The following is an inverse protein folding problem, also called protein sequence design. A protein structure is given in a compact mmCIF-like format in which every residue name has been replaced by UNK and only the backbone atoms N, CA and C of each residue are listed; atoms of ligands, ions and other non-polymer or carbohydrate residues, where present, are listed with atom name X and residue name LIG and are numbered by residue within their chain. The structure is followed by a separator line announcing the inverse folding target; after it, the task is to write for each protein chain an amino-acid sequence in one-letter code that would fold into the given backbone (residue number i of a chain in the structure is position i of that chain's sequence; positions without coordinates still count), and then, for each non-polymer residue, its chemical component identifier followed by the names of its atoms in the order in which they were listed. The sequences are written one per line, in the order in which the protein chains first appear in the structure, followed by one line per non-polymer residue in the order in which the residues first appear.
data_IF_298820951833
#
_entry.id   IF_298820951833
#
_cell.length_a   1.000
_cell.length_b   1.000
_cell.length_c   1.000
_cell.angle_alpha   90.00
_cell.angle_beta   90.00
_cell.angle_gamma   90.00
#
_symmetry.space_group_name_H-M   'P 1'
#
loop_
_entity.id
_entity.type
_entity.pdbx_description
1 polymer ?
#
# COMPACT_ATOMS: atom_id res chain seq x y z
N UNK A 1 24.74 23.41 -2.91
CA UNK A 1 23.39 21.98 -3.16
C UNK A 1 23.99 20.90 -1.74
N UNK A 2 22.57 20.80 -1.34
CA UNK A 2 23.01 19.53 -0.24
C UNK A 2 22.64 17.90 -0.77
N UNK A 3 23.33 17.25 -0.27
CA UNK A 3 23.43 16.09 -0.69
C UNK A 3 22.23 15.32 0.03
N UNK A 4 20.96 15.10 -0.96
CA UNK A 4 19.46 14.39 -0.69
C UNK A 4 20.38 12.99 0.13
N UNK A 5 19.69 12.57 1.24
CA UNK A 5 19.98 11.25 2.03
C UNK A 5 19.32 10.47 1.10
N UNK A 6 20.02 8.68 1.01
CA UNK A 6 19.61 7.99 -0.15
C UNK A 6 19.67 8.08 -1.88
N UNK A 7 20.01 9.47 -2.07
CA UNK A 7 20.25 9.36 -3.57
C UNK A 7 21.95 10.21 -3.63
N UNK A 8 22.84 9.88 -2.63
CA UNK A 8 24.42 9.60 -2.99
C UNK A 8 25.12 10.11 -4.09
N UNK A 9 25.01 9.37 -5.10
CA UNK A 9 25.29 9.08 -6.23
C UNK A 9 24.57 10.14 -7.25
N UNK A 10 23.28 10.27 -7.24
CA UNK A 10 22.49 10.97 -8.23
C UNK A 10 23.15 12.74 -7.62
N UNK A 11 22.98 13.16 -6.40
CA UNK A 11 23.29 14.07 -5.87
C UNK A 11 25.02 14.59 -6.54
N UNK A 12 26.07 13.74 -6.30
CA UNK A 12 27.11 13.55 -6.77
C UNK A 12 27.34 13.86 -8.41
N UNK A 13 26.48 12.96 -9.13
CA UNK A 13 26.44 13.49 -10.48
C UNK A 13 26.19 14.66 -10.76
N UNK A 14 25.04 15.31 -10.26
CA UNK A 14 23.99 16.38 -10.32
C UNK A 14 24.90 17.68 -9.88
N UNK A 15 25.65 17.90 -8.44
CA UNK A 15 26.74 18.57 -8.54
C UNK A 15 28.06 19.16 -9.48
N UNK A 16 28.58 17.48 -9.75
CA UNK A 16 29.67 17.68 -11.12
C UNK A 16 28.98 18.05 -12.04
N UNK A 17 27.89 17.54 -12.61
CA UNK A 17 27.23 18.34 -13.81
C UNK A 17 26.84 20.47 -13.96
N UNK A 18 26.62 20.44 -12.45
CA UNK A 18 26.43 21.77 -12.21
C UNK A 18 27.90 22.72 -12.09
N UNK A 19 28.72 21.69 -11.21
CA UNK A 19 30.35 22.68 -11.36
C UNK A 19 30.82 22.72 -13.28
N UNK A 20 30.68 21.36 -13.73
CA UNK A 20 31.18 21.49 -14.88
C UNK A 20 30.35 22.52 -15.74
N UNK A 21 28.81 22.75 -15.33
CA UNK A 21 28.30 23.62 -16.15
C UNK A 21 28.67 25.94 -15.67
N UNK A 22 28.79 24.92 -14.50
CA UNK A 22 29.67 26.90 -14.02
C UNK A 22 30.69 27.01 -14.70
N UNK A 23 31.83 25.96 -14.88
CA UNK A 23 33.03 26.49 -15.65
C UNK A 23 33.25 26.42 -17.47
N UNK A 24 31.87 25.62 -17.62
CA UNK A 24 31.55 26.26 -18.90
C UNK A 24 30.98 27.81 -19.23
N UNK A 25 30.54 28.11 -18.15
CA UNK A 25 30.41 29.62 -18.10
C UNK A 25 30.99 30.52 -17.66
N UNK A 26 32.18 30.43 -17.73
CA UNK A 26 33.28 31.05 -16.99
C UNK A 26 32.98 31.39 -15.86
N UNK A 27 32.63 31.35 -14.78
CA UNK A 27 32.25 32.01 -13.39
C UNK A 27 33.27 32.08 -12.86
N UNK A 28 33.53 33.23 -12.52
CA UNK A 28 34.28 34.47 -11.76
C UNK A 28 35.40 33.87 -10.34
N UNK A 29 34.53 32.75 -9.66
CA UNK A 29 34.33 32.19 -8.32
C UNK A 29 33.90 30.63 -8.60
N UNK A 30 34.58 29.54 -9.25
CA UNK A 30 34.28 28.23 -9.04
C UNK A 30 34.39 27.86 -7.68
N UNK A 31 35.56 28.10 -6.58
CA UNK A 31 35.95 27.93 -5.68
C UNK A 31 34.58 28.06 -5.02
N UNK A 32 34.18 29.34 -4.74
CA UNK A 32 33.71 30.03 -3.77
C UNK A 32 31.86 29.14 -4.34
N UNK A 33 31.75 28.67 -5.54
CA UNK A 33 30.55 28.20 -5.72
C UNK A 33 30.74 26.86 -5.48
N UNK A 34 31.02 25.99 -5.44
CA UNK A 34 31.59 24.46 -4.87
C UNK A 34 31.63 24.55 -3.69
N UNK A 35 32.01 26.02 -2.40
CA UNK A 35 32.18 25.97 -1.25
C UNK A 35 30.41 26.53 -0.83
N UNK A 36 29.26 26.73 -1.22
CA UNK A 36 28.53 27.58 -1.07
C UNK A 36 27.44 26.57 -0.63
N UNK A 37 27.21 27.22 0.64
CA UNK A 37 25.74 26.07 1.25
C UNK A 37 24.55 27.31 1.31
N UNK A 38 23.78 26.64 1.09
CA UNK A 38 22.67 27.38 1.19
C UNK A 38 22.23 27.42 3.03
N UNK A 39 22.36 28.45 3.81
CA UNK A 39 21.74 28.65 4.72
C UNK A 39 20.60 28.89 5.30
N UNK A 40 20.06 27.89 5.23
CA UNK A 40 18.01 28.02 5.73
C UNK A 40 18.21 28.56 7.16
N UNK A 41 17.55 30.00 6.74
CA UNK A 41 17.14 30.48 7.83
C UNK A 41 15.73 30.32 8.48
N UNK A 42 14.75 29.82 9.72
CA UNK A 42 13.95 29.72 10.35
C UNK A 42 13.08 30.76 10.19
N UNK A 43 11.87 30.80 9.40
CA UNK A 43 10.97 31.61 9.47
C UNK A 43 10.06 32.38 10.90
N UNK A 44 8.97 32.37 10.54
CA UNK A 44 8.29 32.48 11.93
C UNK A 44 7.50 31.58 12.21
N UNK A 45 7.05 31.21 13.06
CA UNK A 45 6.52 30.04 13.68
C UNK A 45 5.15 29.62 13.17
N UNK A 46 4.30 29.24 12.38
CA UNK A 46 3.57 28.61 12.01
C UNK A 46 2.31 28.11 12.67
N UNK A 47 1.25 28.76 12.97
CA UNK A 47 0.07 27.99 13.54
C UNK A 47 -1.02 28.10 13.11
N UNK A 48 -1.53 26.63 12.73
CA UNK A 48 -2.82 26.35 12.21
C UNK A 48 -3.46 25.95 13.23
N UNK A 49 -5.73 25.36 12.71
CA UNK A 49 -6.04 25.21 13.23
C UNK A 49 -6.78 24.55 11.79
N UNK A 50 -7.33 23.01 11.87
CA UNK A 50 -8.24 22.51 10.90
C UNK A 50 -9.09 21.64 11.81
N UNK A 51 -10.09 21.09 10.98
CA UNK A 51 -10.99 19.95 11.59
C UNK A 51 -9.69 18.55 11.91
N UNK A 52 -9.37 18.11 10.59
CA UNK A 52 -8.05 16.85 10.34
C UNK A 52 -6.94 17.35 10.40
N UNK A 53 -6.05 16.92 10.70
CA UNK A 53 -4.55 16.35 10.47
C UNK A 53 -4.32 15.49 10.13
N UNK A 54 -3.82 15.24 8.80
CA UNK A 54 -2.70 14.06 8.54
C UNK A 54 -1.18 14.28 7.86
N UNK A 55 -0.92 13.38 9.03
CA UNK A 55 0.61 12.86 9.12
C UNK A 55 1.43 12.20 7.96
N UNK A 56 1.79 12.41 7.13
CA UNK A 56 2.31 11.72 5.73
C UNK A 56 1.23 11.89 4.55
N UNK A 57 1.90 12.38 3.32
CA UNK A 57 0.96 12.14 2.02
C UNK A 57 1.46 10.78 1.30
N UNK A 58 1.65 9.97 1.68
CA UNK A 58 1.40 8.70 1.12
C UNK A 58 0.29 8.29 0.47
N UNK A 59 0.06 7.19 0.38
CA UNK A 59 -1.49 6.42 -0.59
C UNK A 59 -2.32 6.72 0.67
N UNK A 60 -2.09 6.30 2.37
CA UNK A 60 -3.26 5.88 3.31
C UNK A 60 -3.67 7.60 3.40
N UNK A 61 -2.53 8.48 3.69
CA UNK A 61 -2.74 10.43 3.84
C UNK A 61 -3.82 10.67 3.25
N UNK A 62 -3.48 10.87 1.66
CA UNK A 62 -4.39 11.21 0.46
C UNK A 62 -5.30 10.44 1.09
N UNK A 63 -5.86 9.18 0.86
CA UNK A 63 -7.13 8.53 0.53
C UNK A 63 -7.97 9.14 1.82
N UNK A 64 -7.68 9.38 3.00
CA UNK A 64 -8.24 9.99 4.28
C UNK A 64 -8.18 11.45 4.33
N UNK A 65 -6.91 12.41 3.63
CA UNK A 65 -7.42 13.94 3.33
C UNK A 65 -8.73 14.06 2.56
N UNK A 66 -8.91 13.35 0.77
CA UNK A 66 -9.66 13.58 0.30
C UNK A 66 -11.08 12.99 0.98
N UNK A 67 -11.14 11.59 1.71
CA UNK A 67 -12.37 11.16 1.87
C UNK A 67 -13.23 11.87 3.33
N UNK A 68 -12.22 12.86 4.11
CA UNK A 68 -12.24 13.66 5.04
C UNK A 68 -12.69 15.16 4.39
N UNK A 69 -12.33 15.75 3.32
CA UNK A 69 -12.94 16.73 2.98
C UNK A 69 -13.98 16.57 2.47
N UNK A 70 -14.20 15.00 1.59
CA UNK A 70 -15.59 15.23 0.97
C UNK A 70 -17.17 15.00 1.84
N UNK A 71 -16.24 14.42 3.39
CA UNK A 71 -17.15 14.77 4.55
C UNK A 71 -17.13 16.30 4.98
N UNK A 72 -17.04 17.02 4.69
CA UNK A 72 -17.00 18.33 4.71
C UNK A 72 -16.28 18.59 5.85
N UNK A 73 -15.27 17.88 5.81
CA UNK A 73 -13.90 18.61 7.07
C UNK A 73 -12.73 19.32 6.56
N UNK A 74 -12.64 20.31 6.76
CA UNK A 74 -11.31 21.12 6.95
C UNK A 74 -9.88 20.28 6.59
N UNK A 75 -9.15 20.01 6.05
CA UNK A 75 -7.83 19.03 6.05
C UNK A 75 -6.27 20.06 6.16
N UNK A 76 -5.53 19.40 7.09
CA UNK A 76 -3.94 19.81 7.03
C UNK A 76 -3.42 18.31 6.59
N UNK A 77 -2.57 18.61 5.58
CA UNK A 77 -1.44 17.43 5.33
C UNK A 77 -0.82 17.66 5.74
N UNK A 78 0.75 17.19 6.24
CA UNK A 78 1.85 17.31 7.07
C UNK A 78 2.78 16.55 5.83
N UNK A 79 3.62 16.60 5.11
CA UNK A 79 4.78 15.78 4.32
C UNK A 79 5.57 16.16 4.42
N UNK A 80 6.98 14.91 4.90
CA UNK A 80 8.35 15.29 5.56
C UNK A 80 8.99 15.45 4.10
N UNK A 81 8.81 15.08 2.63
CA UNK A 81 9.45 15.23 1.71
C UNK A 81 9.25 16.23 0.59
N UNK A 82 9.90 16.51 0.02
CA UNK A 82 9.35 17.51 -1.03
C UNK A 82 8.28 17.01 -2.20
N UNK A 83 7.67 16.25 -2.12
CA UNK A 83 6.95 15.47 -2.90
C UNK A 83 5.60 14.31 -2.37
N UNK A 84 4.58 14.55 -2.62
CA UNK A 84 3.33 13.67 -2.20
C UNK A 84 3.74 12.16 -2.86
N UNK A 85 3.30 11.02 -1.73
CA UNK A 85 3.45 9.75 -2.87
C UNK A 85 4.05 8.39 -1.89
N UNK A 86 5.08 9.09 -1.19
CA UNK A 86 5.36 7.94 -0.06
C UNK A 86 6.48 6.74 -0.81
N UNK A 87 6.10 5.55 -0.01
CA UNK A 87 6.47 4.31 -0.91
C UNK A 87 5.18 3.60 -1.78
N UNK A 88 4.22 4.61 -1.79
CA UNK A 88 3.15 4.28 -2.64
C UNK A 88 3.28 4.42 -3.91
N UNK A 89 4.15 5.81 -4.33
CA UNK A 89 4.35 6.56 -6.13
C UNK A 89 5.61 5.42 -6.11
N UNK A 90 6.57 4.37 -5.52
CA UNK A 90 7.76 3.85 -5.98
C UNK A 90 7.14 2.04 -6.49
N UNK A 91 5.46 1.92 -6.15
CA UNK A 91 5.41 0.39 -6.60
C UNK A 91 4.66 0.42 -7.77
N UNK A 92 4.24 -0.69 -8.27
CA UNK A 92 3.88 -0.80 -9.37
C UNK A 92 2.27 -0.18 -9.85
N UNK A 93 1.88 -0.16 -8.43
CA UNK A 93 -0.21 1.06 -8.40
C UNK A 93 -1.03 -0.32 -8.17
N UNK A 94 -0.85 -1.32 -8.45
CA UNK A 94 -2.05 -2.74 -8.61
C UNK A 94 -2.46 -2.79 -7.43
N UNK A 95 -3.44 -2.96 -7.09
CA UNK A 95 -4.51 -3.15 -5.57
C UNK A 95 -5.51 -4.48 -6.04
N UNK A 96 -5.71 -5.25 -4.86
CA UNK A 96 -6.15 -6.08 -5.04
C UNK A 96 -7.79 -6.08 -4.48
N UNK A 97 -9.04 -5.77 -5.69
CA UNK A 97 -10.23 -5.96 -5.68
C UNK A 97 -10.71 -6.86 -6.06
N UNK A 98 -11.85 -7.95 -6.24
CA UNK A 98 -12.74 -8.59 -7.74
C UNK A 98 -13.89 -7.54 -8.01
N UNK A 99 -13.77 -7.53 -9.01
CA UNK A 99 -14.45 -6.53 -10.05
C UNK A 99 -15.84 -7.46 -10.53
N UNK A 100 -16.76 -7.44 -9.88
CA UNK A 100 -18.08 -8.81 -10.11
C UNK A 100 -18.29 -9.22 -11.06
N UNK A 101 -18.39 -7.73 -11.90
CA UNK A 101 -18.67 -7.83 -13.85
C UNK A 101 -17.62 -8.64 -14.53
N UNK A 102 -16.25 -8.49 -14.07
CA UNK A 102 -15.32 -9.90 -14.41
C UNK A 102 -15.24 -11.01 -14.16
N UNK A 103 -15.95 -11.58 -13.09
CA UNK A 103 -16.33 -12.57 -12.34
C UNK A 103 -16.82 -13.75 -13.20
N UNK A 104 -17.16 -14.27 -12.21
CA UNK A 104 -18.64 -15.21 -12.13
C UNK A 104 -19.59 -15.04 -11.40
N UNK A 105 -20.69 -14.83 -11.72
CA UNK A 105 -21.79 -14.59 -11.04
C UNK A 105 -22.72 -15.67 -10.45
N UNK A 106 -23.50 -16.13 -9.13
CA UNK A 106 -24.24 -16.96 -8.88
C UNK A 106 -25.65 -17.03 -9.52
N UNK A 107 -25.64 -15.45 -9.64
CA UNK A 107 -27.16 -15.33 -10.25
C UNK A 107 -27.38 -15.81 -11.91
N UNK A 108 -26.56 -15.66 -12.50
CA UNK A 108 -25.88 -15.85 -14.13
C UNK A 108 -24.67 -16.51 -14.28
N UNK A 109 -24.66 -17.82 -13.80
CA UNK A 109 -23.18 -18.39 -14.01
C UNK A 109 -22.86 -18.56 -15.43
N UNK A 110 -23.81 -18.86 -16.59
CA UNK A 110 -23.07 -18.88 -17.83
C UNK A 110 -23.00 -17.45 -18.76
N UNK A 111 -23.13 -16.53 -17.69
CA UNK A 111 -22.94 -15.43 -18.69
C UNK A 111 -21.56 -14.76 -18.76
N UNK A 112 -20.82 -15.20 -20.04
CA UNK A 112 -19.96 -14.61 -20.60
C UNK A 112 -19.49 -12.87 -20.74
N UNK A 113 -20.19 -12.20 -20.20
CA UNK A 113 -19.96 -10.77 -19.81
C UNK A 113 -20.77 -10.41 -18.95
N UNK A 114 -19.86 -9.11 -18.46
CA UNK A 114 -20.43 -8.07 -17.16
C UNK A 114 -20.68 -6.88 -18.03
N UNK A 115 -21.97 -6.19 -17.23
CA UNK A 115 -21.78 -4.49 -17.74
C UNK A 115 -20.94 -3.95 -16.37
N UNK A 116 -20.01 -2.35 -16.57
CA UNK A 116 -19.75 -1.73 -15.67
C UNK A 116 -20.16 -0.49 -16.42
N UNK A 117 -20.71 0.34 -15.78
CA UNK A 117 -20.71 2.23 -15.89
C UNK A 117 -21.30 1.70 -17.87
N UNK A 118 -22.29 1.11 -18.13
CA UNK A 118 -22.75 1.11 -19.27
C UNK A 118 -22.01 0.40 -20.16
N UNK A 119 -20.97 0.18 -20.08
CA UNK A 119 -20.00 -0.77 -21.08
C UNK A 119 -20.00 -2.26 -20.71
N UNK A 120 -19.90 -3.18 -22.06
CA UNK A 120 -19.98 -4.52 -21.71
C UNK A 120 -18.62 -5.09 -22.00
N UNK A 121 -18.19 -6.05 -20.97
CA UNK A 121 -16.84 -6.49 -21.12
C UNK A 121 -16.79 -8.10 -20.85
N UNK A 122 -16.12 -8.84 -21.71
CA UNK A 122 -15.98 -9.80 -21.30
C UNK A 122 -15.22 -10.40 -19.90
N UNK A 123 -16.16 -11.57 -19.00
CA UNK A 123 -15.53 -12.04 -18.12
C UNK A 123 -14.66 -12.42 -17.76
N UNK A 124 -13.60 -12.54 -16.71
CA UNK A 124 -11.82 -13.16 -17.46
C UNK A 124 -11.77 -14.67 -16.92
N UNK A 125 -10.66 -15.68 -17.06
CA UNK A 125 -10.97 -16.86 -16.89
C UNK A 125 -9.92 -17.74 -15.48
N UNK A 126 -10.12 -18.37 -15.37
CA UNK A 126 -9.12 -18.88 -14.34
C UNK A 126 -7.47 -19.08 -14.94
N UNK A 127 -6.94 -18.84 -14.22
CA UNK A 127 -5.14 -19.40 -14.25
C UNK A 127 -4.99 -20.64 -13.91
N UNK A 128 -4.19 -21.84 -14.78
CA UNK A 128 -3.92 -23.10 -14.39
C UNK A 128 -3.96 -23.09 -12.91
N UNK A 129 -4.18 -24.20 -12.03
CA UNK A 129 -4.13 -24.33 -10.73
C UNK A 129 -5.48 -23.65 -9.59
N UNK A 130 -5.81 -22.98 -10.16
CA UNK A 130 -7.03 -22.04 -9.72
C UNK A 130 -8.01 -23.00 -9.18
N UNK A 131 -8.96 -24.35 -9.70
CA UNK A 131 -9.41 -25.28 -9.22
C UNK A 131 -9.39 -25.77 -8.30
N UNK A 132 -7.62 -26.38 -8.58
CA UNK A 132 -6.78 -27.19 -7.52
C UNK A 132 -6.74 -26.49 -5.84
N UNK A 133 -6.81 -25.11 -6.19
CA UNK A 133 -6.47 -24.48 -4.98
C UNK A 133 -8.44 -24.19 -4.00
N UNK A 134 -9.06 -24.09 -5.14
CA UNK A 134 -10.67 -24.08 -4.60
C UNK A 134 -11.11 -25.63 -4.35
N UNK A 135 -10.13 -26.71 -4.21
CA UNK A 135 -10.80 -28.07 -4.16
C UNK A 135 -9.55 -27.98 -3.01
N UNK A 136 -8.83 -27.59 -2.55
CA UNK A 136 -7.71 -27.57 -1.21
C UNK A 136 -8.44 -26.71 0.21
N UNK A 137 -9.23 -25.68 -0.43
CA UNK A 137 -9.82 -24.74 0.71
C UNK A 137 -10.87 -25.48 0.90
N UNK A 138 -11.55 -25.94 -0.01
CA UNK A 138 -12.91 -27.09 0.73
C UNK A 138 -13.05 -28.12 1.40
N UNK A 139 -11.41 -28.76 1.18
CA UNK A 139 -10.84 -29.73 2.62
C UNK A 139 -10.21 -29.18 3.64
N UNK A 140 -10.30 -27.72 3.76
CA UNK A 140 -9.35 -27.01 4.92
C UNK A 140 -10.28 -27.17 6.14
N UNK A 141 -9.38 -27.68 7.07
CA UNK A 141 -10.07 -28.33 8.27
C UNK A 141 -10.74 -27.42 8.99
N UNK A 142 -12.19 -26.91 9.59
CA UNK A 142 -12.79 -26.24 10.08
C UNK A 142 -12.45 -25.99 11.87
N UNK A 143 -11.68 -27.00 12.66
CA UNK A 143 -11.66 -27.03 13.91
C UNK A 143 -10.80 -25.59 14.16
N UNK A 144 -10.45 -25.46 15.32
CA UNK A 144 -9.66 -24.55 16.15
C UNK A 144 -8.43 -24.95 15.68
N UNK A 145 -7.54 -23.95 15.65
CA UNK A 145 -5.82 -24.41 15.97
C UNK A 145 -5.55 -25.45 16.74
N UNK A 146 -5.20 -26.57 16.38
CA UNK A 146 -4.50 -27.52 17.39
C UNK A 146 -3.26 -27.42 18.06
N UNK A 147 -2.95 -26.87 18.72
CA UNK A 147 -1.51 -26.67 19.27
C UNK A 147 -1.02 -28.11 19.40
N UNK A 148 -1.49 -29.38 19.48
CA UNK A 148 -0.93 -30.56 19.35
C UNK A 148 -0.42 -30.86 18.10
N UNK A 149 -0.90 -30.34 16.77
CA UNK A 149 -0.35 -30.16 15.34
C UNK A 149 0.81 -29.46 15.08
N UNK A 150 0.81 -29.07 15.63
CA UNK A 150 1.91 -27.68 15.75
C UNK A 150 3.20 -28.29 15.85
N UNK A 151 3.09 -28.87 17.29
CA UNK A 151 4.30 -29.48 18.03
C UNK A 151 4.72 -30.74 16.79
N UNK A 152 4.01 -31.25 16.00
CA UNK A 152 4.38 -32.79 15.61
C UNK A 152 4.80 -32.71 14.02
N UNK A 153 4.41 -31.65 13.17
CA UNK A 153 4.48 -31.18 11.79
C UNK A 153 5.04 -30.22 11.85
N UNK A 154 6.25 -29.94 10.90
CA UNK A 154 7.49 -28.98 10.65
C UNK A 154 6.44 -27.94 9.95
N UNK A 155 6.94 -26.26 10.31
CA UNK A 155 6.16 -25.77 9.64
C UNK A 155 7.09 -25.45 8.55
N UNK A 156 6.10 -25.32 6.86
CA UNK A 156 6.89 -24.50 6.16
C UNK A 156 5.86 -23.67 5.17
N UNK A 157 6.25 -22.68 5.41
CA UNK A 157 5.75 -21.31 5.13
C UNK A 157 5.26 -21.30 3.51
N UNK A 158 3.78 -21.19 3.14
CA UNK A 158 2.93 -21.55 2.25
C UNK A 158 2.54 -22.70 1.61
N UNK A 159 2.97 -23.85 2.30
CA UNK A 159 2.57 -25.10 2.25
C UNK A 159 1.35 -25.48 2.83
N UNK A 160 -0.17 -25.12 1.86
CA UNK A 160 -1.66 -25.20 2.11
C UNK A 160 -1.67 -26.78 3.05
N UNK A 161 -1.10 -27.84 2.79
CA UNK A 161 -1.73 -28.71 3.23
C UNK A 161 -1.42 -28.82 4.47
N UNK A 162 0.10 -28.47 4.87
CA UNK A 162 0.03 -28.30 6.51
C UNK A 162 -0.58 -27.25 6.60
N UNK A 163 -0.79 -25.92 6.31
CA UNK A 163 -1.03 -25.20 7.13
C UNK A 163 -3.08 -25.23 7.31
N UNK A 164 -3.86 -26.61 6.23
CA UNK A 164 -4.76 -26.91 5.85
C UNK A 164 -5.43 -27.53 7.65
N UNK A 165 -4.17 -28.54 7.93
CA UNK A 165 -4.44 -29.47 9.06
C UNK A 165 -3.83 -28.57 10.30
N UNK A 166 -3.64 -27.48 10.46
CA UNK A 166 -3.77 -26.95 11.85
C UNK A 166 -4.88 -26.05 12.20
N UNK A 167 -5.32 -25.96 10.90
CA UNK A 167 -7.09 -25.40 11.80
C UNK A 167 -7.34 -24.13 11.09
N UNK A 168 -8.00 -23.66 11.40
CA UNK A 168 -8.63 -21.83 11.75
C UNK A 168 -8.91 -21.41 13.29
N UNK A 169 -8.11 -19.66 13.30
CA UNK A 169 -9.20 -19.17 14.49
C UNK A 169 -10.56 -18.83 14.23
N UNK A 170 -10.83 -18.82 15.32
CA UNK A 170 -12.72 -18.98 15.42
C UNK A 170 -13.15 -17.69 14.91
N UNK A 171 -12.34 -16.59 15.12
CA UNK A 171 -12.82 -15.19 14.15
C UNK A 171 -12.95 -15.42 12.69
N UNK A 172 -12.31 -16.42 11.97
CA UNK A 172 -12.68 -16.43 10.46
C UNK A 172 -12.92 -17.39 10.45
N UNK A 173 -13.72 -18.45 11.32
CA UNK A 173 -14.39 -19.99 10.95
C UNK A 173 -15.92 -19.53 9.87
N UNK A 174 -16.44 -18.71 10.50
CA UNK A 174 -17.55 -17.89 9.99
C UNK A 174 -17.23 -17.65 8.19
N UNK A 175 -16.21 -17.06 7.89
CA UNK A 175 -15.84 -16.94 6.22
C UNK A 175 -15.48 -17.79 5.60
N UNK A 176 -14.84 -18.91 6.32
CA UNK A 176 -14.32 -20.37 5.97
C UNK A 176 -15.42 -21.22 5.50
N UNK A 177 -16.76 -20.90 6.06
CA UNK A 177 -17.82 -21.94 5.48
C UNK A 177 -18.45 -21.59 4.77
N UNK A 178 -19.09 -20.40 4.94
CA UNK A 178 -19.53 -19.03 3.73
C UNK A 178 -18.33 -19.43 2.52
N UNK A 179 -17.15 -19.36 2.22
CA UNK A 179 -16.74 -19.38 1.41
C UNK A 179 -16.69 -20.76 0.26
N UNK A 180 -16.51 -21.57 1.47
CA UNK A 180 -16.85 -23.30 1.11
C UNK A 180 -18.11 -23.56 0.64
N UNK A 181 -19.23 -22.61 1.23
CA UNK A 181 -20.55 -22.58 0.63
C UNK A 181 -20.22 -22.18 -1.03
N UNK A 182 -19.79 -20.87 -1.27
CA UNK A 182 -19.50 -19.86 -2.28
C UNK A 182 -18.82 -21.29 -3.38
N UNK A 183 -17.50 -21.89 -2.56
CA UNK A 183 -17.01 -22.61 -4.09
C UNK A 183 -17.29 -23.95 -4.18
N UNK A 184 -18.11 -24.67 -2.84
CA UNK A 184 -19.23 -25.22 -3.88
C UNK A 184 -20.21 -25.13 -4.60
N UNK A 185 -20.82 -24.43 -4.90
CA UNK A 185 -21.54 -23.59 -5.31
C UNK A 185 -20.95 -23.37 -7.34
N UNK A 186 -19.88 -22.52 -7.49
CA UNK A 186 -19.08 -22.80 -8.10
C UNK A 186 -18.30 -23.96 -9.06
N UNK A 187 -18.26 -25.20 -8.24
CA UNK A 187 -17.89 -26.34 -8.77
C UNK A 187 -18.87 -26.91 -8.99
N UNK A 188 -19.72 -27.03 -8.93
CA UNK A 188 -21.09 -27.83 -9.23
C UNK A 188 -21.53 -27.38 -10.64
N UNK A 189 -21.25 -26.24 -10.83
CA UNK A 189 -21.50 -25.46 -12.17
C UNK A 189 -20.18 -25.93 -13.20
N UNK A 190 -18.61 -25.03 -12.56
CA UNK A 190 -17.73 -25.57 -13.46
C UNK A 190 -16.83 -26.98 -13.58
N UNK A 191 -17.16 -27.80 -12.83
CA UNK A 191 -16.84 -29.04 -12.70
C UNK A 191 -17.37 -29.85 -14.28
N UNK A 192 -18.90 -30.42 -14.27
CA UNK A 192 -19.48 -31.06 -15.76
C UNK A 192 -18.45 -29.92 -17.06
N UNK A 193 -18.21 -28.98 -17.21
CA UNK A 193 -17.83 -28.31 -18.22
C UNK A 193 -16.04 -28.84 -18.27
N UNK A 194 -15.30 -29.16 -17.14
CA UNK A 194 -14.23 -29.36 -17.43
C UNK A 194 -14.00 -31.22 -17.26
N UNK A 195 -15.13 -32.09 -17.12
CA UNK A 195 -15.39 -33.51 -17.23
C UNK A 195 -15.78 -33.64 -18.49
N UNK A 196 -16.36 -32.78 -19.22
CA UNK A 196 -16.76 -32.33 -20.94
C UNK A 196 -15.21 -32.11 -21.77
N UNK A 197 -14.46 -32.01 -21.19
CA UNK A 197 -12.73 -31.36 -21.88
C UNK A 197 -12.94 -30.05 -21.87
N UNK A 198 -13.69 -29.57 -21.22
CA UNK A 198 -13.04 -27.87 -21.38
C UNK A 198 -12.00 -27.58 -20.47
N UNK A 199 -10.88 -26.91 -21.07
CA UNK A 199 -9.90 -26.52 -20.21
C UNK A 199 -10.01 -25.66 -19.43
N UNK A 200 -9.04 -25.44 -18.10
CA UNK A 200 -9.17 -24.45 -16.87
C UNK A 200 -9.55 -23.09 -17.81
N UNK A 201 -8.48 -22.61 -18.12
CA UNK A 201 -8.36 -21.23 -19.11
C UNK A 201 -9.19 -21.02 -19.94
N UNK A 202 -10.85 -21.97 -19.77
CA UNK A 202 -11.82 -21.41 -20.81
C UNK A 202 -13.15 -21.50 -19.59
N UNK A 203 -12.92 -21.87 -18.50
CA UNK A 203 -13.67 -21.46 -17.46
C UNK A 203 -13.65 -20.05 -16.58
N UNK A 204 -14.39 -19.61 -16.20
CA UNK A 204 -15.20 -17.96 -15.88
C UNK A 204 -13.87 -18.25 -14.46
N UNK A 205 -13.73 -17.00 -13.91
CA UNK A 205 -13.12 -17.02 -13.06
C UNK A 205 -13.59 -17.07 -11.65
N UNK A 206 -13.55 -17.55 -10.59
CA UNK A 206 -14.11 -17.37 -9.12
C UNK A 206 -13.30 -16.25 -8.65
N UNK A 207 -13.91 -15.20 -7.76
CA UNK A 207 -13.49 -14.28 -7.07
C UNK A 207 -14.31 -13.96 -6.29
N UNK A 208 -14.00 -14.18 -4.73
CA UNK A 208 -15.27 -13.31 -3.98
C UNK A 208 -14.13 -12.32 -2.69
N UNK A 209 -14.90 -11.49 -2.05
CA UNK A 209 -14.71 -10.75 -0.64
C UNK A 209 -14.33 -12.23 0.30
N UNK A 210 -14.69 -13.27 0.17
CA UNK A 210 -14.60 -13.92 1.36
C UNK A 210 -13.43 -15.26 0.91
N UNK A 211 -12.81 -15.50 -0.03
CA UNK A 211 -11.79 -15.87 -1.06
C UNK A 211 -10.72 -14.74 -0.49
N UNK A 212 -10.88 -13.50 -1.12
CA UNK A 212 -9.86 -12.64 -0.31
C UNK A 212 -9.67 -12.46 1.21
N UNK A 213 -10.29 -12.57 1.94
CA UNK A 213 -10.34 -12.23 3.29
C UNK A 213 -9.27 -13.40 4.04
N UNK A 214 -10.07 -15.02 3.57
CA UNK A 214 -9.42 -16.07 3.84
C UNK A 214 -7.94 -16.49 3.26
N UNK A 215 -7.97 -16.07 1.95
CA UNK A 215 -6.07 -15.81 1.43
C UNK A 215 -5.42 -14.93 2.38
N UNK A 216 -5.68 -13.99 2.41
CA UNK A 216 -5.01 -12.83 3.56
C UNK A 216 -4.93 -13.84 4.78
N UNK A 217 -5.74 -13.95 5.54
CA UNK A 217 -5.77 -15.09 6.86
C UNK A 217 -4.53 -15.66 6.91
N UNK A 218 -4.88 -17.10 5.61
CA UNK A 218 -3.71 -17.71 5.67
C UNK A 218 -2.46 -17.32 5.29
N UNK A 219 -1.64 -16.52 4.50
CA UNK A 219 -0.72 -16.09 3.89
C UNK A 219 -0.23 -15.03 4.93
N UNK A 220 -1.24 -14.90 6.05
CA UNK A 220 -0.51 -13.98 7.09
C UNK A 220 0.20 -14.93 8.40
N UNK A 221 -0.31 -16.47 8.34
CA UNK A 221 -0.32 -17.92 9.67
C UNK A 221 1.27 -17.47 9.59
N UNK A 222 2.07 -17.97 10.56
CA UNK A 222 3.07 -18.13 10.67
C UNK A 222 3.13 -18.40 12.22
N UNK A 223 4.62 -18.86 12.73
CA UNK A 223 4.99 -19.09 13.89
C UNK A 223 5.23 -18.31 15.03
N UNK A 224 5.32 -17.93 16.15
CA UNK A 224 6.22 -17.14 17.48
C UNK A 224 8.09 -17.65 16.61
N UNK A 225 8.32 -16.87 17.34
CA UNK A 225 9.96 -17.32 17.31
C UNK A 225 10.32 -18.49 17.64
N UNK A 226 9.62 -18.49 19.01
CA UNK A 226 9.77 -19.71 19.91
C UNK A 226 9.19 -21.00 19.39
N UNK A 227 8.57 -20.70 17.88
CA UNK A 227 7.67 -21.89 17.84
C UNK A 227 6.36 -22.38 18.81
N UNK A 228 5.62 -22.10 19.49
CA UNK A 228 4.70 -22.03 20.16
C UNK A 228 3.39 -21.48 20.45
N UNK A 229 2.94 -20.90 19.36
CA UNK A 229 2.23 -20.46 19.16
C UNK A 229 1.88 -20.18 17.62
N UNK A 230 0.89 -19.71 17.08
CA UNK A 230 0.39 -19.77 15.40
C UNK A 230 0.22 -17.73 15.72
N UNK A 231 0.72 -16.72 14.81
CA UNK A 231 -0.04 -15.83 14.83
C UNK A 231 -0.76 -16.01 13.45
N UNK A 232 -1.12 -14.96 13.60
CA UNK A 232 -2.30 -14.96 12.46
C UNK A 232 -2.87 -13.15 12.73
N UNK A 233 -3.46 -12.43 11.63
CA UNK A 233 -3.59 -11.47 11.37
C UNK A 233 -5.37 -10.88 12.36
N UNK A 234 -5.47 -9.71 12.47
CA UNK A 234 -6.69 -9.01 13.45
C UNK A 234 -7.74 -9.97 12.17
N UNK A 235 -9.10 -10.44 12.60
CA UNK A 235 -10.12 -10.03 11.75
C UNK A 235 -10.59 -9.10 10.89
N UNK A 236 -10.92 -8.39 11.93
CA UNK A 236 -11.94 -7.25 11.60
C UNK A 236 -11.16 -5.81 10.97
N UNK A 237 -9.63 -6.18 10.93
CA UNK A 237 -8.92 -4.79 10.01
C UNK A 237 -8.97 -6.05 8.77
N UNK A 238 -8.75 -7.18 8.87
CA UNK A 238 -8.58 -7.76 6.96
C UNK A 238 -9.77 -7.89 7.09
N UNK A 239 -10.69 -8.22 7.58
CA UNK A 239 -12.02 -7.98 6.65
C UNK A 239 -12.80 -6.28 6.27
N UNK A 240 -12.64 -5.51 6.86
CA UNK A 240 -12.76 -4.25 6.67
C UNK A 240 -11.29 -3.78 5.98
N UNK A 241 -10.18 -4.04 5.39
CA UNK A 241 -9.54 -3.79 4.64
C UNK A 241 -10.23 -4.69 3.42
N UNK A 242 -10.45 -5.69 2.96
CA UNK A 242 -10.84 -6.27 1.98
C UNK A 242 -12.36 -5.74 1.43
N UNK A 243 -13.25 -5.30 2.31
CA UNK A 243 -14.51 -4.91 1.93
C UNK A 243 -14.46 -3.46 1.48
N UNK A 244 -13.72 -2.49 2.43
CA UNK A 244 -13.31 -1.42 1.67
C UNK A 244 -12.51 -1.34 0.55
N UNK A 245 -11.68 -2.10 0.62
CA UNK A 245 -10.88 -2.05 -0.95
C UNK A 245 -11.83 -2.67 -2.11
N UNK A 246 -13.20 -3.13 -2.04
CA UNK A 246 -14.21 -3.16 -3.61
C UNK A 246 -14.52 -1.82 -3.62
N UNK A 247 -14.96 -0.94 -2.78
CA UNK A 247 -15.18 0.53 -3.48
C UNK A 247 -14.16 1.38 -3.90
N UNK A 248 -13.19 1.01 -3.43
CA UNK A 248 -11.97 2.03 -3.93
C UNK A 248 -11.79 2.30 -5.47
N UNK A 249 -11.59 1.48 -6.24
CA UNK A 249 -11.70 1.40 -7.97
C UNK A 249 -12.62 2.69 -8.07
N UNK A 250 -13.94 2.49 -8.17
CA UNK A 250 -15.41 3.26 -7.96
C UNK A 250 -14.71 4.72 -7.61
N UNK A 251 -14.37 4.63 -5.98
CA UNK A 251 -14.34 6.32 -6.04
C UNK A 251 -13.04 6.46 -6.58
N UNK A 252 -11.93 5.94 -6.91
CA UNK A 252 -10.81 6.59 -7.76
C UNK A 252 -11.09 6.99 -8.78
N UNK A 253 -12.11 6.22 -9.66
CA UNK A 253 -12.70 6.69 -10.96
C UNK A 253 -13.48 7.93 -10.99
N UNK A 254 -14.58 7.54 -9.83
CA UNK A 254 -14.75 9.45 -9.90
C UNK A 254 -14.04 10.19 -9.66
N UNK A 255 -12.91 10.37 -9.32
CA UNK A 255 -12.21 11.57 -8.97
C UNK A 255 -11.37 11.52 -10.68
N UNK A 256 -11.78 10.80 -11.16
CA UNK A 256 -11.17 10.74 -12.55
C UNK A 256 -9.90 10.06 -12.79
N UNK A 257 -9.66 8.94 -12.13
CA UNK A 257 -8.53 7.64 -12.50
C UNK A 257 -9.02 6.83 -13.30
N UNK A 258 -8.27 6.30 -14.45
CA UNK A 258 -8.80 5.78 -15.62
C UNK A 258 -8.15 4.35 -15.52
N UNK A 259 -8.34 3.31 -15.52
CA UNK A 259 -8.45 1.87 -15.01
C UNK A 259 -8.38 0.94 -16.32
N UNK A 260 -7.50 -0.24 -16.38
CA UNK A 260 -8.19 -1.31 -17.36
C UNK A 260 -9.40 -2.48 -16.70
N UNK A 261 -10.29 -1.83 -17.67
CA UNK A 261 -11.60 -2.12 -16.70
C UNK A 261 -11.73 -3.78 -18.14
N UNK A 262 -11.05 -4.41 -17.93
CA UNK A 262 -11.28 -5.70 -19.10
C UNK A 262 -10.45 -6.89 -18.52
N UNK A 263 -9.61 -6.48 -17.45
CA UNK A 263 -8.89 -7.61 -16.83
C UNK A 263 -8.65 -7.12 -15.73
N UNK A 264 -8.24 -8.78 -15.00
CA UNK A 264 -8.12 -8.72 -13.76
C UNK A 264 -6.55 -9.28 -13.77
N UNK A 265 -5.28 -9.32 -13.49
CA UNK A 265 -4.01 -9.49 -13.76
C UNK A 265 -3.56 -10.36 -12.06
N UNK A 266 -2.67 -11.26 -11.93
CA UNK A 266 -2.23 -11.52 -11.08
C UNK A 266 -0.60 -10.89 -11.10
N UNK A 267 -0.21 -10.36 -9.92
CA UNK A 267 1.00 -9.97 -10.00
C UNK A 267 1.82 -10.66 -9.19
N UNK A 268 3.19 -11.15 -8.84
CA UNK A 268 4.36 -11.56 -8.28
C UNK A 268 3.93 -11.16 -6.83
N UNK A 269 3.53 -11.68 -5.91
CA UNK A 269 3.05 -11.70 -4.48
C UNK A 269 1.62 -11.75 -3.83
N UNK A 270 1.00 -11.79 -5.61
CA UNK A 270 -0.54 -11.77 -5.27
C UNK A 270 -0.78 -13.23 -5.02
N UNK A 271 -1.47 -14.14 -4.38
CA UNK A 271 -2.44 -15.04 -4.32
C UNK A 271 -3.62 -15.50 -5.28
N UNK A 272 -4.32 -14.89 -6.05
CA UNK A 272 -5.33 -14.88 -6.69
C UNK A 272 -5.62 -13.67 -8.29
N UNK A 273 -6.06 -13.72 -9.44
CA UNK A 273 -6.56 -13.10 -10.15
C UNK A 273 -7.56 -11.89 -9.56
N UNK A 274 -7.22 -10.83 -9.44
CA UNK A 274 -7.90 -9.39 -8.92
C UNK A 274 -7.16 -8.04 -9.12
N UNK A 275 -6.07 -8.46 -9.51
CA UNK A 275 -5.69 -6.61 -9.27
C UNK A 275 -6.46 -5.94 -10.38
N UNK A 276 -6.33 -4.62 -9.65
CA UNK A 276 -6.65 -3.54 -10.81
C UNK A 276 -5.41 -2.45 -11.34
N UNK A 277 -5.26 -2.62 -12.83
CA UNK A 277 -4.06 -1.89 -13.17
C UNK A 277 -4.47 -0.17 -14.05
N UNK A 278 -3.62 0.77 -13.28
CA UNK A 278 -3.81 2.02 -13.89
C UNK A 278 -3.56 2.40 -14.84
N UNK A 279 -4.36 3.24 -15.90
CA UNK A 279 -4.24 3.61 -17.31
C UNK A 279 -3.92 4.94 -17.25
N UNK A 280 -3.84 6.09 -16.25
CA UNK A 280 -3.80 7.39 -16.59
C UNK A 280 -5.31 7.67 -15.49
N UNK A 281 -5.08 9.34 -15.74
CA UNK A 281 -6.17 9.73 -14.97
C UNK A 281 -6.76 11.10 -16.60
N UNK A 282 -8.09 11.65 -15.99
CA UNK A 282 -9.28 12.46 -16.75
C UNK A 282 -8.84 13.63 -15.88
N UNK A 283 -8.32 14.28 -16.10
CA UNK A 283 -8.32 15.69 -14.62
C UNK A 283 -9.22 16.70 -15.35
N UNK A 284 -9.66 17.19 -16.46
CA UNK A 284 -10.24 18.13 -17.60
C UNK A 284 -11.98 17.42 -17.33
N UNK A 285 -12.09 16.17 -17.35
CA UNK A 285 -13.28 15.92 -17.45
C UNK A 285 -13.69 15.66 -18.94
N UNK A 286 -12.84 15.19 -19.96
CA UNK A 286 -13.26 15.02 -21.32
C UNK A 286 -13.19 13.39 -21.77
N UNK A 287 -13.15 12.84 -20.34
CA UNK A 287 -13.72 11.72 -20.86
C UNK A 287 -12.16 10.18 -21.33
N UNK A 288 -11.40 11.16 -21.89
CA UNK A 288 -9.91 10.60 -22.60
C UNK A 288 -8.63 10.92 -21.52
N UNK A 289 -7.86 10.37 -21.44
CA UNK A 289 -6.41 10.59 -20.65
C UNK A 289 -5.77 11.57 -20.56
N UNK A 290 -5.91 12.57 -19.99
CA UNK A 290 -4.88 13.77 -20.35
C UNK A 290 -3.45 13.30 -20.61
N UNK A 291 -3.02 14.17 -21.70
CA UNK A 291 -1.66 14.10 -21.69
C UNK A 291 -0.13 13.99 -20.53
N UNK A 292 -0.42 14.75 -19.57
CA UNK A 292 0.23 14.30 -18.71
C UNK A 292 -0.41 13.33 -17.77
N UNK A 293 -1.26 12.92 -17.40
CA UNK A 293 -2.16 11.48 -16.98
C UNK A 293 -1.53 10.20 -17.75
N UNK A 294 -1.38 10.00 -18.98
CA UNK A 294 -0.65 9.14 -19.60
C UNK A 294 0.41 8.45 -18.91
N UNK A 295 -0.11 7.02 -18.55
CA UNK A 295 1.10 6.29 -18.01
C UNK A 295 2.50 6.22 -18.45
N UNK A 296 3.27 6.74 -18.26
CA UNK A 296 4.86 6.88 -18.36
C UNK A 296 5.25 5.98 -17.53
N UNK A 297 6.42 5.20 -17.82
CA UNK A 297 6.67 4.18 -17.04
C UNK A 297 7.55 4.67 -16.38
N UNK A 298 7.34 4.42 -14.62
CA UNK A 298 7.49 4.70 -13.36
C UNK A 298 6.81 6.05 -13.19
N UNK A 299 5.43 6.42 -13.55
CA UNK A 299 5.06 7.56 -12.86
C UNK A 299 3.80 6.75 -12.87
N UNK A 300 3.28 5.98 -13.37
CA UNK A 300 1.42 5.36 -13.17
C UNK A 300 0.95 5.73 -11.92
N UNK A 301 1.47 5.45 -10.85
CA UNK A 301 0.61 5.80 -9.66
C UNK A 301 0.50 7.08 -9.09
N UNK A 302 1.70 7.84 -10.07
CA UNK A 302 1.65 9.24 -9.60
C UNK A 302 0.71 10.04 -10.36
N UNK A 303 0.59 9.81 -11.72
CA UNK A 303 0.08 10.55 -12.72
C UNK A 303 -1.63 10.18 -12.70
N UNK A 304 -1.88 8.91 -11.92
CA UNK A 304 -3.07 8.39 -11.36
C UNK A 304 -3.57 8.94 -10.06
N UNK A 305 -3.39 8.12 -8.96
CA UNK A 305 -3.70 7.95 -7.78
C UNK A 305 -3.66 9.65 -7.11
N UNK A 306 -2.48 10.01 -7.81
CA UNK A 306 -1.50 10.95 -6.73
C UNK A 306 -2.59 12.48 -7.67
N UNK A 307 -2.37 12.11 -8.55
CA UNK A 307 -3.03 13.23 -9.38
C UNK A 307 -4.13 13.51 -9.17
N UNK A 308 -5.26 12.53 -9.29
CA UNK A 308 -6.58 12.74 -8.61
C UNK A 308 -6.60 13.07 -7.27
N UNK A 309 -6.37 12.45 -6.23
CA UNK A 309 -6.48 12.48 -5.01
C UNK A 309 -6.42 14.24 -4.78
N UNK A 310 -4.67 14.43 -5.28
CA UNK A 310 -4.52 15.66 -4.67
C UNK A 310 -5.38 16.63 -5.94
N UNK A 311 -5.99 16.91 -6.80
CA UNK A 311 -6.77 17.73 -7.72
C UNK A 311 -8.37 17.51 -6.49
N UNK A 312 -8.81 16.38 -6.21
CA UNK A 312 -9.89 16.52 -5.56
C UNK A 312 -9.82 16.82 -4.09
N UNK A 313 -8.83 17.04 -3.28
CA UNK A 313 -8.49 17.63 -2.19
C UNK A 313 -8.48 19.33 -2.21
N UNK A 314 -7.93 19.88 -2.94
CA UNK A 314 -7.40 21.20 -3.79
C UNK A 314 -7.98 21.89 -4.26
N UNK A 315 -9.11 21.52 -5.93
CA UNK A 315 -9.92 21.91 -6.76
C UNK A 315 -11.33 21.66 -6.61
N UNK A 316 -11.61 20.70 -6.04
CA UNK A 316 -12.70 19.68 -6.26
C UNK A 316 -13.76 20.22 -5.18
N UNK A 317 -13.56 19.95 -4.11
CA UNK A 317 -14.23 19.66 -2.85
C UNK A 317 -14.79 21.05 -2.52
N UNK A 318 -15.92 20.81 -2.04
CA UNK A 318 -16.90 21.83 -1.73
C UNK A 318 -15.65 23.28 -0.87
N UNK A 319 -15.27 22.23 0.07
CA UNK A 319 -14.37 23.45 0.44
C UNK A 319 -12.46 23.04 0.47
N UNK A 320 -12.50 23.26 -0.80
CA UNK A 320 -11.12 23.19 -0.75
C UNK A 320 -10.54 24.33 -1.01
N UNK A 321 -10.82 25.43 -0.43
CA UNK A 321 -9.66 26.40 -0.01
C UNK A 321 -9.24 26.24 1.13
N UNK A 322 -10.30 25.26 2.22
CA UNK A 322 -10.03 25.00 3.64
C UNK A 322 -8.87 23.89 3.56
N UNK A 323 -8.74 23.42 2.69
CA UNK A 323 -7.25 22.43 2.84
C UNK A 323 -6.16 22.65 2.34
N UNK A 324 -5.14 21.47 2.45
CA UNK A 324 -3.62 22.35 2.42
C UNK A 324 -2.74 20.90 2.56
N UNK A 325 -1.89 20.79 1.99
CA UNK A 325 -0.68 20.04 2.13
C UNK A 325 0.52 20.79 1.96
N UNK A 326 1.29 20.77 3.32
CA UNK A 326 2.42 21.23 3.75
C UNK A 326 3.41 20.32 3.58
N UNK A 327 4.08 20.47 2.04
CA UNK A 327 5.80 19.74 1.83
C UNK A 327 6.65 20.16 2.67
N UNK A 328 7.56 19.65 2.92
CA UNK A 328 8.91 19.43 3.13
C UNK A 328 8.43 19.96 5.17
N UNK A 329 7.87 19.55 5.58
CA UNK A 329 7.28 19.49 7.36
C UNK A 329 7.72 18.35 7.84
N UNK A 330 8.26 17.84 8.72
CA UNK A 330 8.94 16.86 9.49
C UNK A 330 7.71 17.12 11.09
N UNK A 331 6.71 16.04 11.09
CA UNK A 331 6.28 16.24 12.59
C UNK A 331 6.85 15.50 13.28
N UNK A 332 7.30 15.98 15.00
CA UNK A 332 7.95 15.57 15.65
C UNK A 332 7.12 14.83 16.99
N UNK A 333 6.28 15.70 16.95
CA UNK A 333 4.96 15.40 18.16
C UNK A 333 3.73 15.24 17.87
N UNK A 334 3.13 14.65 18.59
CA UNK A 334 1.62 14.47 18.98
C UNK A 334 1.08 15.64 20.32
N UNK A 335 0.09 16.51 20.14
CA UNK A 335 -0.41 17.52 21.18
C UNK A 335 -1.20 16.75 21.84
N UNK A 336 -1.13 16.34 23.10
CA UNK A 336 -2.18 16.20 23.88
C UNK A 336 -2.86 17.25 24.85
N UNK A 337 -4.41 17.06 25.07
CA UNK A 337 -4.77 17.79 26.24
C UNK A 337 -4.81 16.80 27.16
N UNK A 338 -5.19 18.13 28.11
CA UNK A 338 -5.21 17.23 30.46
C UNK A 338 -5.89 15.85 30.25
N UNK A 339 -6.81 15.20 29.23
CA UNK A 339 -6.91 14.08 29.55
C UNK A 339 -6.13 12.93 28.51
N UNK A 340 -5.41 13.88 27.92
CA UNK A 340 -4.93 12.29 26.84
C UNK A 340 -5.17 12.16 25.57
N UNK A 341 -6.30 13.18 25.44
CA UNK A 341 -6.53 13.15 24.02
C UNK A 341 -5.70 13.53 22.85
N UNK A 342 -5.26 13.23 21.71
CA UNK A 342 -4.19 13.49 20.62
C UNK A 342 -5.60 14.87 20.20
N UNK A 343 -4.83 16.17 20.11
CA UNK A 343 -5.62 17.43 19.96
C UNK A 343 -4.58 18.15 19.02
N UNK A 344 -3.67 17.42 18.28
CA UNK A 344 -3.13 18.31 17.35
C UNK A 344 -1.70 17.83 17.04
N UNK A 345 0.11 18.56 16.20
CA UNK A 345 1.15 17.94 15.87
C UNK A 345 1.75 19.02 16.10
N UNK A 346 3.00 19.15 16.48
CA UNK A 346 4.28 20.01 16.28
C UNK A 346 5.32 19.48 15.41
N UNK A 347 5.79 20.32 14.51
CA UNK A 347 6.86 19.40 13.38
C UNK A 347 7.24 20.79 13.16
N UNK A 348 8.51 20.77 12.23
CA UNK A 348 9.39 21.77 11.62
C UNK A 348 9.53 21.50 10.25
N UNK A 349 9.54 22.92 9.99
CA UNK A 349 10.17 22.61 8.19
C UNK A 349 11.48 22.88 7.64
N UNK A 350 11.58 22.13 6.60
CA UNK A 350 13.16 21.66 6.35
C UNK A 350 14.27 23.23 6.15
N UNK A 351 13.70 24.20 6.50
CA UNK A 351 14.23 25.89 6.73
C UNK A 351 14.26 25.85 8.39
N UNK A 352 13.50 25.40 9.57
CA UNK A 352 14.15 25.70 10.56
C UNK A 352 12.68 26.07 11.52
N UNK A 353 11.51 26.49 10.43
CA UNK A 353 10.80 27.43 11.06
C UNK A 353 9.61 26.15 11.49
N UNK A 354 9.20 26.47 12.74
CA UNK A 354 8.45 25.55 13.52
C UNK A 354 6.80 25.56 13.28
N UNK A 355 6.53 24.94 13.47
CA UNK A 355 4.91 24.24 12.80
C UNK A 355 3.92 23.91 13.70
N UNK A 356 3.08 24.24 14.36
CA UNK A 356 1.74 24.13 15.34
C UNK A 356 0.97 23.34 14.18
N UNK A 357 -0.44 22.42 14.42
CA UNK A 357 -1.41 22.55 13.63
C UNK A 357 -1.87 21.89 15.00
N UNK A 358 -3.48 22.49 15.08
CA UNK A 358 -4.49 21.88 16.11
C UNK A 358 -5.34 21.08 15.03
N UNK A 359 -5.81 19.71 15.51
CA UNK A 359 -7.33 19.31 15.26
C UNK A 359 -8.39 19.24 15.56
N UNK A 360 -9.41 19.52 15.64
CA UNK A 360 -10.51 19.94 16.65
C UNK A 360 -11.26 18.54 16.10
N UNK A 361 -11.00 17.56 15.49
CA UNK A 361 -11.44 16.38 15.29
C UNK A 361 -10.96 15.06 15.37
N UNK A 362 -9.71 15.51 14.62
CA UNK A 362 -8.48 14.28 15.60
C UNK A 362 -7.14 14.34 14.43
N UNK A 363 -6.47 13.78 14.88
CA UNK A 363 -4.97 13.23 13.91
C UNK A 363 -4.91 12.17 13.00
N UNK A 364 -4.40 11.62 12.41
CA UNK A 364 -4.22 10.53 11.21
C UNK A 364 -2.90 10.40 11.55
N UNK A 365 -2.06 8.87 11.95
CA UNK A 365 -1.03 8.76 11.29
C UNK A 365 -1.09 8.25 10.01
N UNK A 366 -0.32 8.42 8.86
CA UNK A 366 -0.15 7.74 8.30
C UNK A 366 1.31 7.97 7.17
N UNK A 367 2.37 7.30 8.34
CA UNK A 367 3.47 7.96 8.12
C UNK A 367 4.51 6.62 7.19
N UNK A 368 3.63 5.73 7.02
CA UNK A 368 4.36 4.15 6.67
C UNK A 368 5.28 3.66 7.90
N UNK A 369 5.65 2.24 7.46
CA UNK A 369 6.95 1.61 8.17
C UNK A 369 8.16 2.49 8.72
N UNK A 370 8.74 1.14 9.10
CA UNK A 370 10.25 1.57 9.54
C UNK A 370 11.44 0.91 8.40
N UNK A 371 10.79 0.38 7.68
CA UNK A 371 12.02 -0.49 6.72
C UNK A 371 13.11 0.40 6.30
N UNK A 372 12.76 1.88 6.15
CA UNK A 372 14.56 2.43 5.72
C UNK A 372 15.54 2.68 7.12
N UNK A 373 15.13 1.99 7.97
CA UNK A 373 15.63 2.19 9.19
C UNK A 373 16.19 0.30 9.34
N UNK A 374 17.46 0.10 8.83
CA UNK A 374 17.84 -1.15 8.92
C UNK A 374 18.14 -1.53 10.17
N UNK A 375 19.05 -0.68 10.79
CA UNK A 375 19.42 -0.68 12.38
C UNK A 375 18.41 -1.10 13.12
N UNK A 376 16.90 -0.43 13.25
CA UNK A 376 15.68 -1.12 13.48
C UNK A 376 15.04 -1.90 13.26
N UNK A 377 14.90 -2.55 12.11
CA UNK A 377 14.41 -3.50 11.38
C UNK A 377 15.59 -5.19 11.93
N UNK A 378 16.65 -4.88 12.03
CA UNK A 378 17.41 -5.85 12.38
C UNK A 378 17.40 -6.22 14.37
N UNK A 379 17.21 -4.71 14.83
CA UNK A 379 16.82 -5.05 16.24
C UNK A 379 15.43 -5.45 16.63
N UNK A 380 14.38 -5.63 15.89
CA UNK A 380 12.99 -5.69 15.50
C UNK A 380 12.76 -7.13 15.32
N UNK A 381 13.53 -7.38 14.58
CA UNK A 381 13.56 -9.26 13.90
C UNK A 381 13.68 -10.14 14.61
N UNK A 382 11.60 -10.81 14.49
CA UNK A 382 11.90 -11.73 14.95
C UNK A 382 11.38 -13.02 14.28
N UNK A 383 11.58 -12.64 12.81
CA UNK A 383 11.06 -13.92 11.73
C UNK A 383 12.34 -14.58 11.16
N UNK A 384 13.02 -13.44 10.52
CA UNK A 384 14.36 -14.30 9.88
C UNK A 384 15.59 -14.53 10.35
N UNK A 385 16.31 -15.58 9.88
CA UNK A 385 17.39 -16.02 11.36
C UNK A 385 18.69 -15.02 11.10
N UNK A 386 19.23 -15.32 12.07
CA UNK A 386 20.41 -14.54 12.73
C UNK A 386 21.25 -14.40 11.69
N UNK A 387 22.10 -13.04 11.37
CA UNK A 387 22.72 -12.77 10.32
C UNK A 387 21.94 -12.65 8.60
N UNK A 388 20.81 -13.05 8.41
CA UNK A 388 20.14 -12.59 6.91
C UNK A 388 19.67 -11.14 7.17
N UNK A 389 19.61 -10.22 8.13
CA UNK A 389 19.31 -9.34 8.02
C UNK A 389 20.61 -8.23 8.46
N UNK A 390 21.32 -7.42 7.84
CA UNK A 390 22.69 -7.01 8.10
C UNK A 390 22.73 -5.77 8.20
N UNK A 391 23.89 -4.79 8.58
CA UNK A 391 23.78 -3.17 8.63
C UNK A 391 23.92 -3.09 6.88
N UNK A 392 24.68 -3.98 6.03
CA UNK A 392 24.59 -3.59 4.37
C UNK A 392 23.48 -4.64 3.57
N UNK A 393 22.40 -4.44 4.17
CA UNK A 393 21.39 -5.39 3.69
C UNK A 393 20.43 -3.68 3.28
N UNK A 394 20.23 -3.74 1.67
CA UNK A 394 19.50 -2.90 0.90
C UNK A 394 18.04 -2.78 1.16
N UNK A 395 17.73 -1.75 1.19
CA UNK A 395 16.28 -1.43 1.27
C UNK A 395 15.47 -0.66 0.09
N UNK A 396 14.54 -0.94 -0.74
CA UNK A 396 13.05 -0.44 -1.70
C UNK A 396 12.81 0.64 -0.80
N UNK A 397 12.54 0.76 0.54
CA UNK A 397 11.61 2.15 1.18
C UNK A 397 12.47 3.07 1.44
N UNK A 398 12.07 4.59 0.16
CA UNK A 398 12.12 5.58 0.53
C UNK A 398 12.53 5.67 2.42
N UNK A 399 14.11 6.87 2.40
CA UNK A 399 14.90 7.22 2.92
C UNK A 399 13.62 7.91 4.22
N UNK A 400 12.66 8.78 4.39
CA UNK A 400 12.28 8.73 5.57
C UNK A 400 10.99 7.89 6.23
N UNK A 401 10.86 6.33 5.30
CA UNK A 401 10.36 5.22 6.21
C UNK A 401 10.92 4.79 7.60
N UNK A 402 11.28 5.56 8.38
CA UNK A 402 11.88 5.40 9.79
C UNK A 402 11.54 5.06 10.85
N UNK A 403 10.06 4.97 10.99
CA UNK A 403 8.83 4.73 11.96
C UNK A 403 8.85 5.78 12.94
N UNK A 404 9.13 7.33 12.69
CA UNK A 404 9.40 8.41 12.96
C UNK A 404 7.18 8.54 13.92
N UNK A 405 6.60 7.93 13.15
CA UNK A 405 5.34 7.92 13.68
C UNK A 405 4.79 7.06 14.76
N UNK A 406 5.47 6.09 14.60
CA UNK A 406 5.54 4.61 15.32
C UNK A 406 5.68 5.31 16.70
N UNK A 407 6.59 6.03 16.86
CA UNK A 407 7.66 6.54 18.15
C UNK A 407 6.88 7.65 18.75
N UNK A 408 6.06 8.72 17.53
CA UNK A 408 4.83 9.27 18.44
C UNK A 408 3.86 8.91 19.00
N UNK A 409 3.29 7.52 18.17
CA UNK A 409 2.01 7.25 18.66
C UNK A 409 2.60 6.40 20.48
N UNK A 410 3.83 5.68 20.20
CA UNK A 410 3.96 5.20 21.60
C UNK A 410 4.28 6.18 22.58
N UNK A 411 4.79 7.03 22.51
CA UNK A 411 5.17 8.42 23.17
C UNK A 411 3.39 8.61 23.99
N UNK A 412 2.15 8.44 23.13
CA UNK A 412 1.27 8.73 23.75
C UNK A 412 0.46 7.65 24.60
N UNK A 413 1.38 6.47 24.60
CA UNK A 413 0.55 5.23 25.05
C UNK A 413 -0.11 4.13 23.75
N UNK A 414 0.35 4.38 22.58
CA UNK A 414 -0.38 3.37 21.64
C UNK A 414 0.49 2.04 21.88
N UNK A 415 0.10 1.06 22.08
CA UNK A 415 0.41 -0.38 21.81
C UNK A 415 1.28 -0.66 19.88
N UNK A 416 2.03 -1.21 20.17
CA UNK A 416 2.27 -1.63 18.59
C UNK A 416 1.84 -3.18 18.62
N UNK A 417 1.51 -3.80 17.57
CA UNK A 417 2.18 -4.98 17.02
C UNK A 417 2.43 -5.61 15.28
N UNK A 418 2.85 -6.67 15.38
CA UNK A 418 3.82 -7.26 13.95
C UNK A 418 4.79 -6.35 14.02
N UNK A 419 5.89 -5.88 14.52
CA UNK A 419 7.09 -5.34 14.73
C UNK A 419 7.92 -5.85 14.11
N UNK A 420 7.99 -7.45 14.85
CA UNK A 420 9.26 -8.11 14.04
C UNK A 420 8.86 -9.23 12.66
N UNK A 421 8.16 -8.68 11.79
CA UNK A 421 7.97 -9.28 10.87
C UNK A 421 8.10 -8.24 9.11
N UNK A 422 9.62 -8.24 9.27
CA UNK A 422 10.06 -7.92 7.56
C UNK A 422 9.93 -8.69 6.61
N UNK A 423 9.00 -8.11 5.38
CA UNK A 423 9.49 -8.69 4.27
C UNK A 423 10.64 -8.23 3.66
N UNK A 424 11.33 -10.06 3.00
CA UNK A 424 12.41 -9.67 2.42
C UNK A 424 12.18 -9.58 1.22
N UNK A 425 12.61 -9.06 0.05
CA UNK A 425 12.17 -8.94 -1.47
C UNK A 425 13.27 -9.87 -2.07
N UNK A 426 12.96 -11.02 -2.49
CA UNK A 426 13.94 -12.22 -3.14
C UNK A 426 14.92 -12.17 -3.96
N UNK A 427 14.61 -10.90 -4.89
CA UNK A 427 15.34 -10.43 -5.90
C UNK A 427 15.57 -8.88 -6.00
N UNK A 428 17.14 -8.33 -5.61
CA UNK A 428 17.25 -6.92 -5.66
C UNK A 428 18.61 -6.66 -6.00
N UNK A 429 19.26 -5.76 -6.73
CA UNK A 429 19.96 -5.57 -7.07
C UNK A 429 21.13 -4.76 -5.54
N UNK A 430 22.21 -5.45 -5.89
CA UNK A 430 22.63 -5.81 -4.34
C UNK A 430 23.68 -3.93 -3.91
N UNK A 431 23.84 -3.47 -5.17
CA UNK A 431 24.46 -1.86 -4.77
C UNK A 431 23.54 -1.06 -4.71
N UNK A 432 22.34 -1.22 -4.79
CA UNK A 432 21.27 -0.11 -4.74
C UNK A 432 19.66 -0.30 -3.88
N UNK A 433 19.81 -1.71 -3.94
CA UNK A 433 18.59 -2.40 -3.19
C UNK A 433 16.88 -2.53 -3.60
N UNK A 434 17.27 -1.73 -5.23
CA UNK A 434 16.18 -1.86 -6.59
C UNK A 434 15.83 -3.14 -6.66
N UNK A 435 14.43 -3.14 -6.73
CA UNK A 435 14.41 -4.47 -7.39
C UNK A 435 14.27 -5.53 -8.70
N UNK A 436 15.04 -6.56 -9.01
CA UNK A 436 15.46 -7.18 -10.35
C UNK A 436 14.71 -7.70 -10.71
N UNK A 437 13.20 -7.35 -10.81
CA UNK A 437 11.99 -8.22 -11.51
C UNK A 437 12.06 -7.93 -12.95
N UNK A 438 11.94 -8.87 -14.04
CA UNK A 438 11.28 -8.45 -15.19
C UNK A 438 12.04 -7.95 -16.28
N UNK A 439 13.73 -7.27 -15.95
CA UNK A 439 14.58 -6.70 -16.76
C UNK A 439 14.27 -5.42 -17.09
N UNK A 440 12.88 -4.76 -15.85
CA UNK A 440 13.06 -3.33 -15.82
C UNK A 440 13.57 -2.53 -15.42
N UNK A 441 14.88 -2.05 -15.67
CA UNK A 441 15.56 -0.84 -14.87
C UNK A 441 14.39 0.45 -14.73
N UNK A 442 14.51 0.52 -13.37
CA UNK A 442 13.65 1.62 -12.69
C UNK A 442 14.67 2.72 -12.30
#
# INVERSE_FOLDING_TARGET
IDVISGATFTSIGFKNALIDAAKQAEASDLDGFKKNTVVHTAGEAIEKTTDVVVVGAGGAGMATAVQSAQNGNSVVVLEVNSEIGGNTVASGGQFQSAQSYLVWDPADPDATTGVYKGVTYNKVHNATGNIKVLKEILNWNENEFDSKYFDSTPFVAGDIETLSHAGVHAEYLGTLKELKSEIQAYLNWAQPQLDAGKAEGEITLFSTPNLHIFQTYYGGLRQNAEKTSWIYGSYDLVKQFVEGGQDLKGWLEDQGAIFDNSIQPIIVGALWNRENDFKGSDLNGDGTPDPDGKNVKGKTVYNTYFATTRKTLLETVANHADNEIMLRTKVTELITDKDGKVVGVKGVQYDGTPVTVHAKKGVVLATGGYAADIKRVMETNDYWPDGDITTHTGTTNRSSLVGSGIDMAEAVGAATTGMGFTQMMPISWVDNGNLAFGGGHY
#
